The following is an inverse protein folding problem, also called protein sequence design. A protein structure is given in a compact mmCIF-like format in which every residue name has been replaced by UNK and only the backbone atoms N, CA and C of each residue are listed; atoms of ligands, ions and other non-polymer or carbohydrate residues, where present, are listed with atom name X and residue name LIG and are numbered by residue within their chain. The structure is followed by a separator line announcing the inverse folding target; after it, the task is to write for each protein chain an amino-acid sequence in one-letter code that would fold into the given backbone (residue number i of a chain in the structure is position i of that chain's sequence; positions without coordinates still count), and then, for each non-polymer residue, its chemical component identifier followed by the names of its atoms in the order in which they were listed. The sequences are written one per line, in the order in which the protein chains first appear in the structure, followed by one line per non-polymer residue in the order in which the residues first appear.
data_IF_032958007371
#
_entry.id   IF_032958007371
#
_cell.length_a   1.000
_cell.length_b   1.000
_cell.length_c   1.000
_cell.angle_alpha   90.00
_cell.angle_beta   90.00
_cell.angle_gamma   90.00
#
_symmetry.space_group_name_H-M   'P 1'
#
loop_
_entity.id
_entity.type
_entity.pdbx_description
1 polymer ?
#
# COMPACT_ATOMS: atom_id res chain seq x y z
N UNK A 1 -0.65 -17.64 -2.57
CA UNK A 1 -0.77 -16.53 -3.36
C UNK A 1 -1.38 -15.98 -2.08
N UNK A 2 -0.72 -14.82 -1.97
CA UNK A 2 -0.72 -13.54 -1.30
C UNK A 2 -1.76 -12.46 -1.57
N UNK A 3 -2.43 -12.59 -2.52
CA UNK A 3 -3.39 -11.76 -2.80
C UNK A 3 -4.85 -12.50 -2.56
N UNK A 4 -5.55 -11.68 -1.84
CA UNK A 4 -7.03 -12.38 -1.46
C UNK A 4 -8.05 -11.87 -2.63
N UNK A 5 -9.67 -12.34 -2.27
CA UNK A 5 -10.47 -11.85 -2.95
C UNK A 5 -11.03 -10.58 -2.75
N UNK A 6 -11.14 -9.45 -3.42
CA UNK A 6 -11.63 -7.86 -3.44
C UNK A 6 -10.20 -7.51 -3.62
N UNK A 7 -8.94 -7.75 -3.44
CA UNK A 7 -7.56 -7.31 -3.31
C UNK A 7 -8.08 -5.82 -4.85
N UNK A 8 -7.39 -4.69 -4.96
CA UNK A 8 -7.04 -4.28 -6.05
C UNK A 8 -5.63 -4.24 -6.31
N UNK A 9 -5.68 -4.41 -7.13
CA UNK A 9 -4.07 -5.04 -7.87
C UNK A 9 -3.83 -4.34 -9.03
N UNK A 10 -2.49 -3.68 -9.27
CA UNK A 10 -1.93 -3.11 -10.39
C UNK A 10 -1.11 -3.66 -11.33
N UNK A 11 -1.30 -3.92 -12.88
CA UNK A 11 -0.29 -4.73 -13.60
C UNK A 11 0.39 -3.71 -13.79
N UNK A 12 2.15 -4.43 -12.72
CA UNK A 12 3.21 -3.35 -13.03
C UNK A 12 3.84 -3.11 -14.34
N UNK A 13 3.47 -3.67 -15.82
CA UNK A 13 3.47 -3.73 -16.78
C UNK A 13 2.71 -2.86 -17.61
N UNK A 14 1.34 -2.96 -17.74
CA UNK A 14 0.10 -2.07 -18.38
C UNK A 14 -0.10 -1.07 -17.35
N UNK A 15 0.18 -0.89 -16.33
CA UNK A 15 -0.18 0.11 -15.15
C UNK A 15 -2.02 0.13 -15.32
N UNK A 16 -2.28 -0.50 -15.38
CA UNK A 16 -4.16 -1.07 -15.15
C UNK A 16 -4.38 -1.80 -14.09
N UNK A 17 -5.63 -1.26 -13.14
CA UNK A 17 -5.91 -1.38 -11.85
C UNK A 17 -7.23 -2.39 -12.10
N UNK A 18 -7.23 -3.23 -11.81
CA UNK A 18 -8.14 -4.56 -11.46
C UNK A 18 -8.72 -4.74 -9.86
N UNK A 19 -10.24 -5.37 -9.95
CA UNK A 19 -10.13 -6.14 -8.73
C UNK A 19 -9.95 -7.63 -8.85
N UNK A 20 -9.32 -8.37 -7.83
CA UNK A 20 -9.69 -9.15 -7.96
C UNK A 20 -10.80 -9.78 -7.56
N UNK A 21 -11.59 -11.00 -8.14
CA UNK A 21 -12.42 -11.13 -8.10
C UNK A 21 -12.57 -12.52 -7.79
N UNK A 22 -11.94 -13.72 -8.17
CA UNK A 22 -11.70 -14.97 -7.91
C UNK A 22 -10.56 -15.28 -8.36
N UNK A 23 -9.91 -16.35 -8.10
CA UNK A 23 -8.74 -17.56 -8.31
C UNK A 23 -8.77 -18.33 -8.29
N UNK A 24 -8.23 -19.38 -8.69
CA UNK A 24 -8.59 -21.07 -8.74
C UNK A 24 -7.17 -21.62 -8.78
N UNK A 25 -6.30 -22.53 -8.83
CA UNK A 25 -4.66 -22.92 -8.67
C UNK A 25 -5.49 -23.77 -10.05
N UNK A 26 -4.42 -24.14 -11.12
CA UNK A 26 -4.90 -24.49 -12.48
C UNK A 26 -3.09 -25.17 -12.54
N UNK A 27 -3.34 -26.24 -13.55
CA UNK A 27 -1.78 -26.72 -14.40
C UNK A 27 -2.18 -25.76 -15.67
N UNK A 28 -0.61 -25.22 -15.70
CA UNK A 28 -0.50 -24.50 -17.19
C UNK A 28 0.62 -25.30 -17.81
N UNK A 29 1.07 -24.80 -18.79
CA UNK A 29 1.09 -25.84 -20.08
C UNK A 29 2.77 -26.19 -19.64
N UNK A 30 3.43 -25.94 -19.26
CA UNK A 30 4.71 -26.42 -18.27
C UNK A 30 4.39 -27.70 -17.22
N UNK A 31 3.17 -28.11 -17.03
CA UNK A 31 2.99 -29.02 -16.34
C UNK A 31 3.47 -28.37 -14.55
N UNK A 32 3.32 -27.28 -14.42
CA UNK A 32 3.65 -26.42 -13.47
C UNK A 32 2.06 -25.51 -12.39
N UNK A 33 2.06 -25.89 -11.65
CA UNK A 33 1.27 -25.03 -10.49
C UNK A 33 0.83 -23.49 -11.14
N UNK A 34 0.04 -22.70 -11.46
CA UNK A 34 -0.56 -21.40 -12.06
C UNK A 34 -1.99 -20.88 -11.38
N UNK A 35 -2.28 -20.03 -11.84
CA UNK A 35 -3.36 -19.77 -11.36
C UNK A 35 -3.98 -19.05 -12.52
N UNK A 36 -5.48 -19.08 -12.22
CA UNK A 36 -6.37 -18.78 -13.06
C UNK A 36 -6.77 -17.62 -12.29
N UNK A 37 -6.81 -16.13 -12.79
CA UNK A 37 -6.90 -14.69 -11.85
C UNK A 37 -8.53 -14.51 -12.81
N UNK A 38 -9.53 -14.52 -11.95
CA UNK A 38 -10.53 -13.40 -12.49
C UNK A 38 -10.76 -12.00 -12.60
N UNK A 39 -10.30 -11.09 -13.45
CA UNK A 39 -9.63 -9.89 -12.52
C UNK A 39 -11.03 -8.80 -13.65
N UNK A 40 -11.35 -7.89 -12.36
CA UNK A 40 -12.60 -7.00 -13.24
C UNK A 40 -12.23 -5.55 -12.86
N UNK A 41 -12.62 -5.06 -14.37
CA UNK A 41 -11.88 -3.72 -14.60
C UNK A 41 -13.31 -3.12 -14.83
N UNK A 42 -13.56 -2.02 -14.16
CA UNK A 42 -14.99 -1.21 -14.83
C UNK A 42 -16.19 -2.09 -14.93
N UNK A 43 -16.63 -2.08 -16.46
CA UNK A 43 -17.82 -2.94 -17.17
C UNK A 43 -16.84 -4.13 -17.93
N UNK A 44 -15.75 -4.97 -17.17
CA UNK A 44 -14.84 -5.97 -18.39
C UNK A 44 -14.51 -7.06 -17.02
N UNK A 45 -15.12 -8.23 -17.49
CA UNK A 45 -14.26 -9.15 -16.76
C UNK A 45 -13.14 -9.65 -17.41
N UNK A 46 -11.61 -10.00 -16.57
CA UNK A 46 -11.07 -10.75 -17.71
C UNK A 46 -10.44 -12.06 -17.09
N UNK A 47 -9.94 -12.53 -17.37
CA UNK A 47 -9.38 -14.32 -17.15
C UNK A 47 -7.75 -14.16 -17.65
N UNK A 48 -7.23 -14.57 -16.38
CA UNK A 48 -5.66 -14.53 -16.84
C UNK A 48 -5.24 -15.59 -16.36
N UNK A 49 -4.56 -16.85 -17.21
CA UNK A 49 -3.32 -18.08 -16.59
C UNK A 49 -2.32 -16.88 -16.42
N UNK A 50 -1.92 -17.34 -14.96
CA UNK A 50 -0.39 -16.92 -14.83
C UNK A 50 0.40 -17.83 -14.09
N UNK A 51 1.53 -18.46 -14.38
CA UNK A 51 2.22 -19.31 -13.27
C UNK A 51 2.42 -18.82 -11.92
N UNK A 52 2.88 -19.47 -10.94
CA UNK A 52 2.89 -19.32 -9.44
C UNK A 52 4.07 -18.33 -9.20
N UNK A 53 4.64 -18.60 -10.31
CA UNK A 53 6.13 -17.15 -9.90
C UNK A 53 6.27 -16.24 -10.31
N UNK A 54 5.13 -16.03 -11.17
CA UNK A 54 4.71 -14.72 -12.05
C UNK A 54 3.57 -13.94 -11.85
N UNK A 55 2.84 -14.19 -10.66
CA UNK A 55 2.08 -13.86 -9.94
C UNK A 55 2.45 -12.11 -8.91
N UNK A 56 3.38 -12.67 -8.46
CA UNK A 56 3.99 -11.39 -7.59
C UNK A 56 5.01 -10.34 -8.46
N UNK A 57 5.46 -10.70 -9.38
CA UNK A 57 5.89 -10.07 -10.67
C UNK A 57 5.58 -9.08 -11.57
N UNK A 58 4.30 -9.65 -11.89
CA UNK A 58 3.50 -8.79 -12.50
C UNK A 58 2.33 -7.97 -12.20
N UNK A 59 1.83 -8.68 -10.96
CA UNK A 59 0.83 -7.63 -9.61
C UNK A 59 1.31 -6.67 -8.66
N UNK A 60 0.72 -6.02 -8.27
CA UNK A 60 1.02 -5.13 -7.03
C UNK A 60 -0.58 -5.14 -6.17
N UNK A 61 -0.25 -4.88 -4.89
CA UNK A 61 -1.26 -3.81 -4.31
C UNK A 61 -1.53 -2.55 -4.56
N UNK A 62 -2.46 -2.32 -5.32
CA UNK A 62 -2.81 -0.81 -5.52
C UNK A 62 -2.54 0.02 -4.47
N UNK A 63 -1.76 1.18 -4.60
CA UNK A 63 -2.13 2.37 -3.45
C UNK A 63 -3.34 3.59 -3.71
N UNK A 64 -3.96 3.98 -2.57
CA UNK A 64 -4.49 4.92 -2.92
C UNK A 64 -4.26 6.09 -3.24
N UNK A 65 -4.88 6.85 -3.88
CA UNK A 65 -4.67 8.34 -4.05
C UNK A 65 -4.07 9.01 -2.97
N UNK A 66 -3.21 9.77 -2.95
CA UNK A 66 -2.50 10.58 -1.85
C UNK A 66 -3.65 11.44 -1.46
N UNK A 67 -3.73 11.55 -0.01
CA UNK A 67 -4.10 12.34 0.56
C UNK A 67 -3.36 13.69 1.21
N UNK A 68 -3.75 15.03 1.60
CA UNK A 68 -3.32 15.92 2.19
C UNK A 68 -3.70 16.15 3.93
N UNK A 69 -2.56 16.72 4.64
CA UNK A 69 -3.17 16.95 5.75
C UNK A 69 -2.09 17.81 6.54
N UNK A 70 -2.25 18.51 7.76
CA UNK A 70 -1.66 19.03 8.49
C UNK A 70 -1.37 18.77 10.00
N UNK A 71 0.32 19.24 10.26
CA UNK A 71 0.38 18.56 11.24
C UNK A 71 1.03 20.01 12.39
N UNK A 72 0.48 19.99 13.44
CA UNK A 72 0.40 21.35 14.38
C UNK A 72 1.08 20.96 16.06
N UNK A 73 2.83 21.13 15.28
CA UNK A 73 3.29 20.97 16.29
C UNK A 73 4.29 22.33 16.76
N UNK A 74 4.62 22.45 17.65
CA UNK A 74 5.32 23.91 18.12
C UNK A 74 5.24 25.48 17.70
N UNK A 75 3.81 25.18 17.46
CA UNK A 75 3.42 26.72 16.43
C UNK A 75 3.86 26.35 14.67
N UNK A 76 4.22 25.73 14.42
CA UNK A 76 4.42 24.96 13.38
C UNK A 76 3.58 24.27 12.27
N UNK A 77 3.02 24.55 11.54
CA UNK A 77 1.57 23.83 10.35
C UNK A 77 2.99 22.96 9.77
N UNK A 78 3.22 21.74 9.78
CA UNK A 78 3.61 21.29 8.91
C UNK A 78 2.89 20.42 7.74
N UNK A 79 3.00 20.77 6.58
CA UNK A 79 2.15 20.21 5.31
C UNK A 79 2.50 18.66 5.33
N UNK A 80 1.58 17.59 5.01
CA UNK A 80 2.25 15.92 4.71
C UNK A 80 1.22 15.49 4.23
N UNK A 81 1.66 14.42 3.44
CA UNK A 81 0.83 13.82 2.25
C UNK A 81 0.92 12.01 3.03
N UNK A 82 -0.22 11.55 2.48
CA UNK A 82 -0.08 10.06 3.13
C UNK A 82 -1.29 9.32 2.05
N UNK A 83 -1.06 8.07 1.75
CA UNK A 83 -1.68 6.76 1.08
C UNK A 83 -1.31 5.80 2.09
N UNK A 84 -2.28 4.68 1.88
CA UNK A 84 -2.35 3.77 2.16
C UNK A 84 -3.04 2.22 1.50
N UNK A 85 -2.54 1.43 1.59
CA UNK A 85 -2.98 0.06 0.71
C UNK A 85 -3.33 -0.79 2.26
N UNK A 86 -3.75 -2.27 1.16
CA UNK A 86 -4.15 -3.07 2.10
C UNK A 86 -3.34 -3.65 3.89
N UNK A 87 -2.52 -3.18 3.52
CA UNK A 87 -1.10 -3.25 4.36
C UNK A 87 -0.89 -2.38 5.19
N UNK A 88 -0.57 -1.74 4.93
CA UNK A 88 0.56 -0.33 5.61
C UNK A 88 -0.53 1.35 5.12
N UNK A 89 0.31 1.87 5.86
CA UNK A 89 0.26 3.49 5.67
C UNK A 89 1.24 4.03 5.51
N UNK A 90 1.33 4.81 4.72
CA UNK A 90 2.65 5.69 4.19
C UNK A 90 2.62 7.41 4.63
N UNK A 91 3.54 8.22 5.12
CA UNK A 91 3.10 9.58 5.15
C UNK A 91 4.62 10.19 4.87
N UNK A 92 4.26 11.51 4.31
CA UNK A 92 5.27 11.86 3.84
C UNK A 92 5.81 13.15 3.66
N UNK A 93 7.12 13.92 4.36
CA UNK A 93 6.72 15.47 4.80
C UNK A 93 8.36 16.20 3.55
N UNK A 94 7.79 16.95 2.83
CA UNK A 94 9.21 17.58 2.12
C UNK A 94 10.23 17.98 3.07
N UNK A 95 9.50 18.32 3.96
CA UNK A 95 11.23 18.68 5.02
C UNK A 95 11.82 17.47 5.89
N UNK A 96 10.59 16.43 6.70
CA UNK A 96 11.08 15.84 7.65
C UNK A 96 11.20 14.32 7.55
N UNK A 97 10.78 13.79 5.48
CA UNK A 97 10.78 12.64 4.89
C UNK A 97 9.76 11.40 5.61
N UNK A 98 9.89 10.38 5.73
CA UNK A 98 9.21 9.69 5.58
C UNK A 98 8.91 8.76 6.60
N UNK A 99 7.58 8.23 7.04
CA UNK A 99 7.19 7.34 8.08
C UNK A 99 6.39 6.30 7.46
N UNK A 100 6.02 5.27 8.08
CA UNK A 100 5.24 4.40 7.38
C UNK A 100 4.40 3.69 8.72
N UNK A 101 3.62 2.51 8.70
CA UNK A 101 3.32 1.91 9.62
C UNK A 101 2.70 0.38 8.90
N UNK A 102 2.86 -0.26 9.08
CA UNK A 102 3.05 -1.91 8.93
C UNK A 102 1.84 -2.58 9.81
N UNK A 103 0.89 -3.21 9.04
CA UNK A 103 -0.25 -4.20 9.92
C UNK A 103 0.47 -5.73 10.38
N UNK A 104 1.06 -5.59 11.89
CA UNK A 104 1.42 -7.29 11.69
C UNK A 104 0.01 -8.12 11.40
N UNK A 105 1.03 -9.46 10.83
CA UNK A 105 0.14 -10.56 9.99
C UNK A 105 -0.90 -11.12 10.37
N UNK A 106 -0.38 -11.15 11.92
CA UNK A 106 -1.94 -11.67 12.46
C UNK A 106 -3.10 -10.88 12.80
N UNK A 107 -3.09 -9.06 12.41
CA UNK A 107 -3.69 -8.03 12.27
C UNK A 107 -4.87 -8.12 11.51
N UNK A 108 -5.81 -7.54 12.08
CA UNK A 108 -6.76 -7.18 10.33
C UNK A 108 -6.49 -5.53 10.74
N UNK A 109 -5.94 -5.22 9.14
CA UNK A 109 -5.56 -3.71 8.55
C UNK A 109 -6.87 -2.68 9.22
N UNK A 110 -6.54 -2.02 9.71
CA UNK A 110 -6.77 -0.51 10.47
C UNK A 110 -6.18 0.66 10.03
N UNK A 111 -7.21 1.63 9.03
CA UNK A 111 -6.36 2.76 8.45
C UNK A 111 -6.38 3.71 9.60
N UNK A 112 -7.06 3.85 9.76
CA UNK A 112 -7.42 4.95 11.31
C UNK A 112 -6.06 4.54 12.32
N UNK A 113 -5.71 3.31 12.88
CA UNK A 113 -4.88 3.34 13.27
C UNK A 113 -3.35 3.30 13.06
N UNK A 114 -3.48 2.97 11.99
CA UNK A 114 -1.78 3.23 10.99
C UNK A 114 -1.85 4.55 10.59
N UNK A 115 -2.62 5.66 10.34
CA UNK A 115 -2.65 7.02 10.20
C UNK A 115 -1.97 7.22 11.20
N UNK A 116 -2.75 7.28 12.26
CA UNK A 116 -2.77 8.12 13.74
C UNK A 116 -1.61 7.46 14.44
N UNK A 117 -0.75 6.47 13.66
CA UNK A 117 0.66 6.16 14.43
C UNK A 117 1.52 6.64 13.13
N UNK A 118 1.18 7.28 12.04
CA UNK A 118 2.09 8.04 11.08
C UNK A 118 2.16 9.19 11.96
N UNK A 119 0.97 9.79 12.43
CA UNK A 119 1.41 11.31 12.98
C UNK A 119 1.92 11.36 13.63
N UNK A 120 1.90 10.42 14.61
CA UNK A 120 2.74 10.21 15.79
C UNK A 120 4.30 10.12 16.11
N UNK A 121 4.89 9.33 14.54
CA UNK A 121 6.22 9.40 14.23
C UNK A 121 6.49 10.32 13.08
N UNK A 122 5.56 10.90 12.82
CA UNK A 122 6.05 12.09 11.97
C UNK A 122 6.33 13.19 12.65
N UNK A 123 5.34 13.40 13.68
CA UNK A 123 5.04 14.32 15.23
C UNK A 123 6.85 14.33 15.79
N UNK A 124 7.12 12.89 15.94
CA UNK A 124 7.96 12.44 16.58
C UNK A 124 9.78 13.52 15.71
N UNK A 125 9.33 12.91 14.77
CA UNK A 125 11.05 13.34 13.91
C UNK A 125 10.95 14.84 13.64
N UNK A 126 9.89 15.69 13.94
CA UNK A 126 9.92 17.07 13.62
C UNK A 126 10.49 17.66 14.96
N UNK A 127 9.49 17.12 16.30
CA UNK A 127 9.86 17.32 17.51
C UNK A 127 11.67 16.97 17.78
N UNK A 128 11.93 15.80 17.28
CA UNK A 128 13.54 15.55 17.22
C UNK A 128 14.85 16.40 16.48
N UNK A 129 14.33 17.02 14.83
CA UNK A 129 14.88 18.09 14.82
C UNK A 129 14.62 19.54 15.13
N UNK A 130 13.80 19.87 16.05
CA UNK A 130 13.09 21.16 16.51
C UNK A 130 14.94 21.01 17.70
N UNK A 131 14.50 19.83 18.43
CA UNK A 131 15.50 19.50 19.92
C UNK A 131 17.09 19.77 18.97
N UNK A 132 17.82 18.83 18.09
CA UNK A 132 18.82 19.54 17.43
C UNK A 132 19.11 21.14 17.05
N UNK A 133 18.10 21.34 16.58
CA UNK A 133 18.33 23.46 16.67
C UNK A 133 18.98 23.88 17.79
N UNK A 134 18.41 23.19 18.84
CA UNK A 134 18.96 23.80 20.26
C UNK A 134 20.00 23.37 20.64
N UNK A 135 20.21 22.21 20.14
CA UNK A 135 21.59 21.47 20.81
C UNK A 135 22.85 21.69 20.25
N UNK A 136 23.02 22.81 19.10
CA UNK A 136 24.46 22.73 18.27
C UNK A 136 24.80 24.15 18.83
#
# INVERSE_FOLDING_TARGET
MKFKHGDKLVNVITKEIYVLHDFKMVETFNHCCGYELTLKKENSVELMLVDRDMVDKLFKIAWTDWKTDVINITNKKVPVKWRYNREMVVMESPTYGKVSSKVHPSDTFDVNKGYKLCKLRMAKKIIEKEIEKYCE
#
